data_IF_290830196415
#
_entry.id   IF_290830196415
#
_cell.length_a   1.000
_cell.length_b   1.000
_cell.length_c   1.000
_cell.angle_alpha   90.00
_cell.angle_beta   90.00
_cell.angle_gamma   90.00
#
_symmetry.space_group_name_H-M   'P 1'
#
loop_
_entity.id
_entity.type
_entity.pdbx_description
1 polymer ?
#
# COMPACT_ATOMS: atom_id res chain seq x y z
N UNK A 1 -4.71 25.83 -27.10
CA UNK A 1 -4.32 24.39 -26.92
C UNK A 1 -4.48 23.77 -25.43
N UNK A 2 -5.75 23.93 -24.73
CA UNK A 2 -6.23 23.50 -23.64
C UNK A 2 -6.91 23.04 -23.12
N UNK A 3 -7.93 23.16 -24.06
CA UNK A 3 -10.03 22.27 -23.94
C UNK A 3 -9.76 21.09 -23.89
N UNK A 4 -9.01 20.64 -24.78
CA UNK A 4 -8.92 18.76 -24.61
C UNK A 4 -9.04 18.08 -23.18
N UNK A 5 -8.00 18.65 -22.25
CA UNK A 5 -8.04 17.94 -21.66
C UNK A 5 -9.05 17.99 -20.13
N UNK A 6 -9.85 19.10 -20.72
CA UNK A 6 -11.42 19.20 -19.87
C UNK A 6 -12.61 18.08 -20.01
N UNK A 7 -12.34 17.35 -21.38
CA UNK A 7 -13.11 16.28 -21.55
C UNK A 7 -13.36 15.37 -20.64
N UNK A 8 -14.63 14.80 -20.84
CA UNK A 8 -15.01 13.78 -19.16
C UNK A 8 -14.09 12.65 -18.94
N UNK A 9 -13.69 12.05 -20.52
CA UNK A 9 -12.85 10.70 -20.12
C UNK A 9 -11.14 11.12 -19.37
N UNK A 10 -11.26 12.25 -19.60
CA UNK A 10 -9.72 12.65 -18.10
C UNK A 10 -10.01 13.22 -16.74
N UNK A 11 -11.11 13.10 -16.86
CA UNK A 11 -11.83 13.43 -15.33
C UNK A 11 -10.96 12.35 -13.81
N UNK A 12 -11.05 10.91 -14.57
CA UNK A 12 -10.60 10.16 -13.71
C UNK A 12 -8.99 10.22 -13.55
N UNK A 13 -8.57 10.80 -14.45
CA UNK A 13 -6.95 11.07 -14.43
C UNK A 13 -7.06 12.60 -12.97
N UNK A 14 -7.66 13.41 -13.76
CA UNK A 14 -7.65 14.69 -12.76
C UNK A 14 -7.94 14.23 -11.16
N UNK A 15 -8.94 13.51 -10.70
CA UNK A 15 -9.40 12.65 -9.78
C UNK A 15 -8.24 12.77 -9.38
N UNK A 16 -7.32 11.35 -9.60
CA UNK A 16 -5.96 11.16 -9.29
C UNK A 16 -5.03 12.31 -8.93
N UNK A 17 -4.75 13.05 -9.53
CA UNK A 17 -4.09 14.57 -9.55
C UNK A 17 -4.69 15.13 -8.35
N UNK A 18 -5.49 15.65 -8.25
CA UNK A 18 -6.61 15.95 -6.62
C UNK A 18 -6.06 15.34 -5.79
N UNK A 19 -5.93 14.12 -5.59
CA UNK A 19 -6.23 13.23 -4.59
C UNK A 19 -4.51 13.49 -3.75
N UNK A 20 -3.37 12.97 -5.18
CA UNK A 20 -1.96 13.04 -4.83
C UNK A 20 -1.96 14.53 -4.14
N UNK A 21 -2.62 15.79 -5.12
CA UNK A 21 -2.24 17.07 -4.44
C UNK A 21 -2.96 17.12 -3.17
N UNK A 22 -4.00 16.76 -2.77
CA UNK A 22 -4.05 16.70 -1.23
C UNK A 22 -3.34 16.14 -0.05
N UNK A 23 -3.03 15.42 -0.47
CA UNK A 23 -1.92 14.09 0.51
C UNK A 23 -0.69 14.84 0.17
N UNK A 24 -0.31 15.42 -0.15
CA UNK A 24 0.94 16.45 -0.94
C UNK A 24 0.54 17.82 0.68
N UNK A 25 -0.34 17.82 0.81
CA UNK A 25 -0.54 18.90 1.91
C UNK A 25 -0.02 18.58 3.37
N UNK A 26 -0.93 17.09 3.35
CA UNK A 26 -1.17 16.48 4.31
C UNK A 26 0.58 16.40 5.44
N UNK A 27 0.48 16.69 6.42
CA UNK A 27 1.89 16.56 7.73
C UNK A 27 2.43 15.20 7.17
N UNK A 28 3.90 14.91 7.25
CA UNK A 28 4.55 13.88 7.23
C UNK A 28 3.69 12.75 8.69
N UNK A 29 3.47 12.93 9.48
CA UNK A 29 2.73 12.42 10.42
C UNK A 29 1.82 11.39 9.75
N UNK A 30 0.97 12.81 9.49
CA UNK A 30 -1.15 11.75 8.94
C UNK A 30 -0.39 10.80 7.48
N UNK A 31 0.52 11.48 6.79
CA UNK A 31 1.24 10.41 5.33
C UNK A 31 1.66 9.23 5.85
N UNK A 32 1.81 8.91 6.68
CA UNK A 32 2.90 8.07 7.51
C UNK A 32 1.45 7.04 8.32
N UNK A 33 0.56 7.96 8.78
CA UNK A 33 -0.34 6.89 9.67
C UNK A 33 -1.35 6.48 8.52
N UNK A 34 -1.50 7.03 7.33
CA UNK A 34 -2.06 6.60 5.96
C UNK A 34 -1.61 5.42 5.08
N UNK A 35 -0.38 5.66 5.01
CA UNK A 35 0.49 4.21 4.64
C UNK A 35 0.46 2.99 5.68
N UNK A 36 0.47 3.12 7.03
CA UNK A 36 0.45 2.21 7.54
C UNK A 36 -1.08 1.49 7.99
N UNK A 37 -2.07 2.65 7.44
CA UNK A 37 -3.47 2.05 7.46
C UNK A 37 -3.61 0.81 6.14
N UNK A 38 -3.01 2.15 4.97
CA UNK A 38 -2.60 0.88 4.10
C UNK A 38 -2.17 -0.45 4.02
N UNK A 39 -1.09 -0.63 4.54
CA UNK A 39 0.04 -1.51 4.76
C UNK A 39 -0.84 -2.53 5.39
N UNK A 40 -1.49 -2.36 6.58
CA UNK A 40 -2.46 -3.12 7.73
C UNK A 40 -3.78 -3.55 6.97
N UNK A 41 -4.14 -2.91 5.85
CA UNK A 41 -5.31 -3.57 4.84
C UNK A 41 -4.97 -4.22 3.88
N UNK A 42 -3.83 -3.90 2.95
CA UNK A 42 -2.96 -5.08 2.10
C UNK A 42 -2.83 -6.31 3.13
N UNK A 43 -2.36 -6.28 3.76
CA UNK A 43 -2.08 -7.13 4.61
C UNK A 43 -3.25 -7.97 4.64
N UNK A 44 -3.93 -7.33 5.05
CA UNK A 44 -5.66 -8.37 5.36
C UNK A 44 -6.56 -8.76 3.97
N UNK A 45 -6.25 -8.13 3.20
CA UNK A 45 -7.22 -8.88 2.19
C UNK A 45 -6.17 -8.66 0.96
N UNK A 46 -5.00 -8.86 1.01
CA UNK A 46 -3.86 -9.57 -0.18
C UNK A 46 -2.95 -10.48 0.33
N UNK A 47 -4.31 -11.62 0.43
CA UNK A 47 -3.79 -12.99 0.92
C UNK A 47 -3.22 -13.91 -0.13
N UNK A 48 -2.71 -13.23 -1.36
CA UNK A 48 -1.39 -13.94 -2.44
C UNK A 48 -0.38 -13.36 -2.01
N UNK A 49 -0.79 -12.08 -1.55
CA UNK A 49 1.03 -11.47 -1.15
C UNK A 49 1.37 -11.60 0.24
N UNK A 50 0.66 -12.14 0.53
CA UNK A 50 0.62 -12.71 2.26
C UNK A 50 1.27 -13.93 2.00
N UNK A 51 0.80 -15.26 1.46
CA UNK A 51 1.32 -16.05 1.20
C UNK A 51 2.68 -15.94 0.70
N UNK A 52 3.07 -15.28 -0.75
CA UNK A 52 4.44 -15.07 -1.02
C UNK A 52 5.30 -14.85 0.18
N UNK A 53 4.98 -13.86 0.80
CA UNK A 53 5.66 -13.57 1.63
C UNK A 53 6.25 -14.58 3.01
N UNK A 54 5.36 -14.91 3.33
CA UNK A 54 5.35 -15.78 4.26
C UNK A 54 6.23 -17.58 4.21
N UNK A 55 5.70 -17.82 2.42
CA UNK A 55 6.69 -18.82 1.68
C UNK A 55 8.25 -18.41 1.80
N UNK A 56 8.46 -17.04 1.38
CA UNK A 56 9.67 -16.75 1.00
C UNK A 56 10.09 -16.34 2.16
N UNK A 57 9.54 -16.14 3.60
CA UNK A 57 10.36 -16.34 5.04
C UNK A 57 10.75 -17.58 4.94
N UNK A 58 9.85 -18.41 4.91
CA UNK A 58 9.87 -20.22 5.34
C UNK A 58 10.99 -20.33 4.65
N UNK A 59 11.68 -19.89 3.28
CA UNK A 59 12.42 -20.70 2.32
C UNK A 59 13.99 -20.07 2.98
N UNK A 60 13.63 -18.46 3.08
CA UNK A 60 14.90 -18.05 3.70
C UNK A 60 15.30 -17.98 5.14
N UNK A 61 14.37 -18.35 6.41
CA UNK A 61 14.63 -18.51 7.84
C UNK A 61 13.77 -19.93 8.01
N UNK A 62 14.30 -20.68 7.34
CA UNK A 62 13.60 -22.14 7.85
C UNK A 62 13.77 -22.12 9.43
N UNK A 63 14.60 -21.99 10.26
CA UNK A 63 14.51 -21.81 11.88
C UNK A 63 13.89 -21.04 12.29
N UNK A 64 12.93 -20.01 11.69
CA UNK A 64 12.34 -19.50 12.69
C UNK A 64 10.29 -20.21 12.53
N UNK A 65 9.80 -20.01 13.36
CA UNK A 65 8.74 -20.44 14.22
C UNK A 65 7.80 -19.75 12.69
N UNK A 66 6.37 -20.32 12.77
CA UNK A 66 5.52 -19.48 11.79
C UNK A 66 5.04 -18.57 12.96
N UNK A 67 4.89 -18.18 13.86
CA UNK A 67 4.23 -16.84 14.41
C UNK A 67 5.30 -16.00 13.92
N UNK A 68 6.24 -15.91 14.11
CA UNK A 68 7.52 -15.26 13.99
C UNK A 68 7.82 -14.57 12.52
N UNK A 69 7.54 -15.64 11.77
CA UNK A 69 7.26 -15.16 10.16
C UNK A 69 5.99 -14.40 10.04
N UNK A 70 5.08 -14.87 10.89
CA UNK A 70 3.99 -14.04 10.30
C UNK A 70 4.13 -12.34 11.20
N UNK A 71 4.54 -12.26 12.31
CA UNK A 71 4.58 -10.88 12.80
C UNK A 71 5.96 -10.34 12.04
N UNK A 72 6.48 -10.61 11.57
CA UNK A 72 7.41 -10.42 10.62
C UNK A 72 7.36 -9.98 9.41
N UNK A 73 6.63 -10.48 8.70
CA UNK A 73 5.55 -10.02 7.57
C UNK A 73 4.58 -9.03 8.15
N UNK A 74 3.82 -9.15 8.72
CA UNK A 74 3.42 -8.05 8.93
C UNK A 74 3.66 -6.50 9.55
N UNK A 75 4.91 -6.88 10.24
CA UNK A 75 5.78 -5.61 10.40
C UNK A 75 6.42 -4.98 8.88
N UNK A 76 6.36 -5.51 7.97
CA UNK A 76 7.06 -4.83 6.47
C UNK A 76 5.83 -4.23 5.84
N UNK A 77 4.79 -4.99 6.13
CA UNK A 77 3.07 -3.89 5.37
C UNK A 77 2.61 -2.53 6.23
#
# INVERSE_FOLDING_TARGET
MTQDLLKPRHWATWSGVAIFWLISWLPLNARHALGRLIGKLAWRYNRKRRAIVLANLALAFPDWDGGKRERIGKKHF
#
